data_IF_390051649777
#
_entry.id   IF_390051649777
#
_cell.length_a   1.000
_cell.length_b   1.000
_cell.length_c   1.000
_cell.angle_alpha   90.00
_cell.angle_beta   90.00
_cell.angle_gamma   90.00
#
_symmetry.space_group_name_H-M   'P 1'
#
loop_
_entity.id
_entity.type
_entity.pdbx_description
1 polymer ?
#
# COMPACT_ATOMS: atom_id res chain seq x y z
N UNK A 1 10.49 4.47 -18.86
CA UNK A 1 9.81 3.63 -18.16
C UNK A 1 8.07 3.93 -18.53
N UNK A 2 7.54 4.60 -18.13
CA UNK A 2 6.33 4.85 -17.96
C UNK A 2 5.83 4.90 -19.89
N UNK A 3 6.68 5.80 -20.60
CA UNK A 3 6.43 6.43 -22.02
C UNK A 3 7.18 5.10 -22.76
N UNK A 4 7.78 4.57 -22.57
CA UNK A 4 8.19 3.17 -22.71
C UNK A 4 7.20 1.90 -23.04
N UNK A 5 6.64 2.12 -21.82
CA UNK A 5 5.52 0.70 -21.73
C UNK A 5 4.20 1.16 -22.65
N UNK A 6 4.05 2.81 -22.75
CA UNK A 6 3.14 3.40 -24.06
C UNK A 6 3.21 2.75 -25.15
N UNK A 7 4.61 3.28 -25.21
CA UNK A 7 4.92 2.75 -26.94
C UNK A 7 4.76 1.64 -27.12
N UNK A 8 5.29 0.36 -26.40
CA UNK A 8 5.56 -0.71 -26.74
C UNK A 8 4.01 -1.29 -26.20
N UNK A 9 2.95 -0.91 -25.71
CA UNK A 9 1.92 -1.43 -25.03
C UNK A 9 0.38 -0.24 -25.70
N UNK A 10 0.50 0.13 -26.66
CA UNK A 10 -0.45 1.53 -26.76
C UNK A 10 -2.05 1.25 -26.11
N UNK A 11 -2.40 0.20 -26.26
CA UNK A 11 -3.99 0.08 -25.74
C UNK A 11 -4.23 -0.27 -23.99
N UNK A 12 -2.63 -0.75 -23.62
CA UNK A 12 -2.53 -1.03 -21.93
C UNK A 12 -2.53 0.17 -21.45
N UNK A 13 -2.72 0.29 -20.08
CA UNK A 13 -2.22 1.41 -18.89
C UNK A 13 -0.63 0.84 -18.34
N UNK A 14 -0.02 1.95 -18.42
CA UNK A 14 1.09 1.54 -18.09
C UNK A 14 1.21 1.08 -16.46
N UNK A 15 1.90 0.42 -15.67
CA UNK A 15 2.52 0.02 -13.99
C UNK A 15 3.67 0.18 -14.01
N UNK A 16 3.89 1.11 -13.60
CA UNK A 16 5.56 1.52 -12.89
C UNK A 16 5.48 1.74 -11.53
N UNK A 17 6.00 1.45 -11.01
CA UNK A 17 6.49 1.66 -9.45
C UNK A 17 7.65 2.23 -8.74
N UNK A 18 7.70 2.92 -8.77
CA UNK A 18 9.14 4.00 -8.20
C UNK A 18 9.29 3.94 -6.43
N UNK A 19 10.87 4.29 -5.96
CA UNK A 19 11.39 5.02 -4.93
C UNK A 19 11.46 6.08 -5.09
N UNK A 20 11.86 6.94 -5.86
CA UNK A 20 12.08 8.48 -5.93
C UNK A 20 11.15 9.19 -6.22
N UNK A 21 10.91 9.89 -5.93
CA UNK A 21 9.58 10.59 -6.28
C UNK A 21 9.30 12.36 -6.38
N UNK A 22 8.93 12.79 -7.01
CA UNK A 22 8.78 14.57 -7.01
C UNK A 22 7.04 14.99 -6.77
N UNK A 23 6.87 16.65 -6.78
CA UNK A 23 5.51 16.75 -7.13
C UNK A 23 5.37 16.18 -8.47
N UNK A 24 4.18 15.50 -9.07
CA UNK A 24 3.36 15.03 -10.52
C UNK A 24 4.04 13.83 -10.89
N UNK A 25 5.08 13.56 -10.00
CA UNK A 25 5.10 11.65 -10.10
C UNK A 25 4.04 10.79 -9.85
N UNK A 26 2.78 11.24 -9.16
CA UNK A 26 1.73 10.43 -9.24
C UNK A 26 1.26 10.06 -10.64
N UNK A 27 1.49 10.92 -11.51
CA UNK A 27 0.64 11.06 -13.10
C UNK A 27 1.50 9.25 -13.72
N UNK A 28 2.19 8.83 -13.69
CA UNK A 28 3.59 8.14 -13.91
C UNK A 28 3.84 7.00 -13.61
N UNK A 29 3.78 6.88 -12.14
CA UNK A 29 4.13 5.62 -11.19
C UNK A 29 3.37 5.87 -9.63
N UNK A 30 3.25 4.63 -9.28
CA UNK A 30 2.62 4.34 -7.91
C UNK A 30 4.25 4.47 -7.11
N UNK A 31 4.13 4.40 -5.75
CA UNK A 31 4.93 4.29 -4.78
C UNK A 31 5.03 3.76 -3.84
N UNK A 32 6.09 3.06 -3.40
CA UNK A 32 6.13 2.38 -1.81
C UNK A 32 7.14 3.40 -0.98
N UNK A 33 7.06 3.21 0.21
CA UNK A 33 7.84 4.13 1.62
C UNK A 33 9.22 3.73 1.26
N UNK A 34 9.82 2.69 0.21
CA UNK A 34 11.51 2.08 0.69
C UNK A 34 11.46 1.43 1.92
N UNK A 35 12.76 1.42 1.92
CA UNK A 35 13.12 0.15 2.62
C UNK A 35 12.83 -0.32 4.50
N UNK A 36 11.55 -0.22 4.99
CA UNK A 36 11.29 -0.74 6.22
C UNK A 36 11.70 -1.87 6.51
N UNK A 37 11.49 -1.86 8.11
CA UNK A 37 12.38 -2.88 9.14
C UNK A 37 10.94 -3.75 9.24
N UNK A 38 11.28 -5.00 9.87
CA UNK A 38 9.86 -6.19 10.19
C UNK A 38 9.81 -5.92 11.50
N UNK A 39 9.37 -4.69 12.28
CA UNK A 39 9.08 -4.27 13.64
C UNK A 39 7.81 -3.60 13.22
N UNK A 40 7.12 -3.63 14.82
CA UNK A 40 6.13 -2.93 15.11
C UNK A 40 6.18 -1.60 14.98
N UNK A 41 6.95 -0.95 15.22
CA UNK A 41 7.10 0.21 15.29
C UNK A 41 7.34 0.53 13.60
N UNK A 42 7.76 -0.08 12.76
CA UNK A 42 7.47 -0.03 11.30
C UNK A 42 6.20 0.08 10.80
N UNK A 43 5.75 -1.22 11.31
CA UNK A 43 4.31 -0.97 11.02
C UNK A 43 3.53 0.14 11.57
N UNK A 44 3.14 0.64 12.61
CA UNK A 44 2.35 1.50 12.99
C UNK A 44 2.65 2.92 12.45
N UNK A 45 4.05 3.49 11.91
CA UNK A 45 4.42 3.92 11.11
C UNK A 45 4.21 4.27 9.63
N UNK A 46 3.80 3.15 9.34
CA UNK A 46 3.21 2.86 7.73
C UNK A 46 2.80 3.63 7.49
N UNK A 47 1.19 3.59 8.28
CA UNK A 47 0.14 4.34 8.10
C UNK A 47 -0.28 5.84 8.26
N UNK A 48 0.25 6.63 8.98
CA UNK A 48 0.61 8.10 8.86
C UNK A 48 1.40 8.59 7.70
N UNK A 49 2.35 7.63 7.35
CA UNK A 49 3.64 8.01 6.22
C UNK A 49 2.56 7.63 4.86
N UNK A 50 1.69 6.84 4.76
CA UNK A 50 0.75 6.66 3.44
C UNK A 50 -0.63 8.30 3.55
N UNK A 51 -1.04 7.95 5.15
CA UNK A 51 -2.10 8.98 5.07
C UNK A 51 -1.20 10.64 4.66
N UNK A 52 -0.15 10.81 4.79
CA UNK A 52 0.76 11.91 4.01
C UNK A 52 1.11 12.07 2.58
N UNK A 53 1.26 11.15 2.25
CA UNK A 53 1.87 10.64 1.06
C UNK A 53 0.18 10.79 0.53
N UNK A 54 -0.66 10.59 0.38
CA UNK A 54 -2.16 11.02 -0.11
C UNK A 54 -2.55 12.01 0.13
N UNK A 55 -2.12 13.18 0.97
CA UNK A 55 -2.55 14.18 1.31
C UNK A 55 -1.91 15.11 0.28
N UNK A 56 -0.42 14.68 0.09
CA UNK A 56 0.37 15.26 -0.90
C UNK A 56 0.36 15.08 -2.60
N UNK A 57 -1.19 14.42 -2.70
CA UNK A 57 -1.44 13.87 -4.05
C UNK A 57 -0.91 12.72 -4.62
N UNK A 58 -0.06 12.14 -3.96
CA UNK A 58 0.55 10.54 -3.68
C UNK A 58 -0.15 9.50 -3.42
N UNK A 59 -1.92 9.23 -3.97
CA UNK A 59 -2.30 8.23 -3.58
C UNK A 59 -1.95 6.77 -4.07
N UNK A 60 -1.38 6.40 -4.71
CA UNK A 60 -1.56 5.11 -5.35
C UNK A 60 0.48 4.62 -4.54
N UNK A 61 0.10 4.37 -3.41
CA UNK A 61 1.03 4.56 -2.24
C UNK A 61 1.01 3.52 -1.39
N UNK A 62 2.59 2.64 -0.92
CA UNK A 62 2.32 1.10 0.09
C UNK A 62 3.47 1.05 1.14
N UNK A 63 3.55 0.26 1.81
CA UNK A 63 4.88 -0.05 2.58
C UNK A 63 5.07 -1.69 2.14
N UNK A 64 5.77 -1.96 2.19
CA UNK A 64 6.65 -3.23 2.16
C UNK A 64 5.50 -4.18 3.62
N UNK A 65 5.29 -5.30 2.93
CA UNK A 65 4.02 -5.94 3.88
C UNK A 65 5.11 -7.03 4.46
N UNK A 66 5.28 -7.16 5.83
CA UNK A 66 6.43 -7.73 6.60
C UNK A 66 7.51 -7.00 6.72
N UNK A 67 7.96 -5.71 6.38
CA UNK A 67 9.09 -5.07 6.69
C UNK A 67 10.10 -5.41 5.67
N UNK A 68 10.68 -4.55 5.06
CA UNK A 68 11.78 -4.99 4.24
C UNK A 68 13.30 -5.75 4.39
N UNK A 69 13.49 -5.22 5.86
CA UNK A 69 14.63 -5.61 6.57
C UNK A 69 14.16 -6.49 7.53
N UNK A 70 15.22 -7.53 7.74
CA UNK A 70 14.99 -8.65 9.25
C UNK A 70 13.26 -9.56 9.08
N UNK A 71 13.57 -10.51 9.81
CA UNK A 71 12.44 -11.60 9.67
C UNK A 71 11.45 -11.31 10.94
N UNK A 72 9.80 -11.06 10.42
CA UNK A 72 8.75 -10.67 11.05
C UNK A 72 8.52 -11.68 11.95
N UNK A 73 8.00 -11.78 13.05
CA UNK A 73 7.31 -13.18 13.56
C UNK A 73 5.79 -13.56 12.84
N UNK A 74 5.42 -14.16 12.98
CA UNK A 74 4.15 -14.62 12.10
C UNK A 74 3.19 -13.59 12.92
N UNK A 75 2.91 -13.39 14.39
CA UNK A 75 2.04 -12.37 14.44
C UNK A 75 2.07 -10.89 13.67
N UNK A 76 3.24 -10.51 13.51
CA UNK A 76 3.51 -9.26 13.12
C UNK A 76 3.58 -9.29 11.76
N UNK A 77 3.87 -10.63 11.13
CA UNK A 77 3.16 -10.64 9.89
C UNK A 77 1.60 -10.65 8.94
N UNK A 78 1.35 -11.39 9.98
CA UNK A 78 -0.52 -11.14 9.87
C UNK A 78 -1.10 -9.87 10.44
N UNK A 79 -0.40 -9.06 11.35
CA UNK A 79 -0.84 -7.63 11.55
C UNK A 79 -0.69 -6.91 10.15
N UNK A 80 0.41 -7.07 9.64
CA UNK A 80 0.71 -6.64 9.07
C UNK A 80 -0.20 -6.81 7.40
N UNK A 81 -0.32 -7.95 6.93
CA UNK A 81 -1.54 -8.15 6.08
C UNK A 81 -2.86 -7.22 6.28
N UNK A 82 -3.62 -7.25 7.66
CA UNK A 82 -4.59 -6.76 8.30
C UNK A 82 -4.57 -5.08 7.90
N UNK A 83 -3.50 -4.46 8.05
CA UNK A 83 -3.27 -3.00 8.06
C UNK A 83 -3.13 -2.92 6.49
N UNK A 84 -2.63 -3.95 5.78
CA UNK A 84 -2.01 -3.65 4.26
C UNK A 84 -3.38 -4.03 3.06
N UNK A 85 -4.25 -4.37 3.66
CA UNK A 85 -6.02 -4.60 3.15
C UNK A 85 -6.04 -3.25 2.83
N UNK A 86 -6.03 -2.54 3.73
CA UNK A 86 -6.44 -1.03 3.34
C UNK A 86 -5.41 -0.07 2.58
N UNK A 87 -4.05 -0.40 2.50
CA UNK A 87 -3.16 0.38 2.34
C UNK A 87 -3.44 0.13 0.37
N UNK A 88 -3.65 1.63 -0.35
CA UNK A 88 -4.17 1.78 -1.90
C UNK A 88 -2.81 0.72 -2.53
N UNK A 89 -1.81 1.20 -2.49
CA UNK A 89 -0.76 -0.45 -2.77
C UNK A 89 -0.14 -1.76 -1.79
N UNK A 90 -0.57 -2.62 -1.98
CA UNK A 90 -0.53 -3.67 -1.42
C UNK A 90 0.73 -4.31 -1.98
N UNK A 91 1.91 -4.90 -1.51
CA UNK A 91 2.96 -5.79 -1.99
C UNK A 91 3.45 -6.06 -0.38
N UNK A 92 3.91 -7.42 -0.50
CA UNK A 92 4.66 -8.28 0.39
C UNK A 92 5.90 -7.80 -0.61
N UNK A 93 7.51 -7.55 0.46
CA UNK A 93 8.22 -7.56 -0.15
C UNK A 93 9.64 -8.11 0.96
N UNK A 94 10.95 -8.15 0.83
CA UNK A 94 11.91 -8.60 1.52
C UNK A 94 13.03 -8.63 0.65
N UNK A 95 14.22 -8.27 1.50
CA UNK A 95 15.83 -8.15 1.39
C UNK A 95 16.17 -9.84 1.27
N UNK A 96 17.34 -10.10 0.64
CA UNK A 96 17.58 -11.17 0.01
C UNK A 96 18.02 -11.90 1.21
N UNK A 97 19.22 -11.54 2.53
CA UNK A 97 19.37 -11.97 3.69
C UNK A 97 18.01 -12.59 4.80
N UNK A 98 17.11 -12.38 4.44
CA UNK A 98 16.23 -13.18 5.11
C UNK A 98 15.50 -14.19 4.86
N UNK A 99 14.46 -14.40 5.67
CA UNK A 99 13.87 -16.08 5.38
C UNK A 99 13.05 -15.75 4.86
N UNK A 100 12.97 -16.69 3.32
CA UNK A 100 11.29 -17.13 2.76
C UNK A 100 10.09 -16.87 3.75
N UNK A 101 8.99 -16.17 3.29
CA UNK A 101 8.27 -15.58 4.26
C UNK A 101 6.71 -15.36 3.13
N UNK A 102 6.77 -16.23 2.18
CA UNK A 102 5.23 -16.56 1.56
C UNK A 102 4.32 -16.60 2.48
N UNK A 103 2.97 -16.24 2.64
CA UNK A 103 2.12 -16.41 3.48
C UNK A 103 2.30 -17.98 3.75
N UNK A 104 1.93 -18.94 2.85
CA UNK A 104 1.88 -20.12 2.73
C UNK A 104 2.61 -21.35 3.89
N UNK A 105 4.11 -20.06 3.97
CA UNK A 105 5.07 -21.16 4.58
C UNK A 105 5.05 -21.00 6.30
N UNK A 106 3.86 -20.85 6.75
CA UNK A 106 3.95 -20.47 8.50
C UNK A 106 2.78 -21.25 8.99
N UNK A 107 2.16 -22.63 7.74
CA UNK A 107 1.34 -23.18 8.18
C UNK A 107 -0.09 -22.67 8.53
N UNK A 108 -1.45 -23.49 8.41
CA UNK A 108 -2.64 -23.33 7.96
C UNK A 108 -2.84 -22.25 8.44
N UNK A 109 -3.13 -21.98 10.34
CA UNK A 109 -3.53 -21.12 10.44
C UNK A 109 -2.77 -19.67 9.91
N UNK A 110 -1.89 -18.79 10.20
CA UNK A 110 -1.40 -18.03 9.25
C UNK A 110 -1.97 -18.03 7.74
N UNK A 111 -1.44 -19.23 7.40
CA UNK A 111 -2.49 -18.55 5.68
C UNK A 111 -3.62 -18.41 5.51
N UNK A 112 -4.50 -19.22 6.72
CA UNK A 112 -5.93 -18.54 6.54
C UNK A 112 -6.32 -17.76 6.92
N UNK A 113 -5.20 -16.91 7.93
CA UNK A 113 -5.78 -15.39 8.16
C UNK A 113 -5.33 -14.17 6.95
N UNK A 114 -4.28 -14.97 6.64
CA UNK A 114 -4.01 -13.87 5.55
C UNK A 114 -4.69 -14.08 4.05
N UNK A 115 -5.05 -15.24 4.23
CA UNK A 115 -6.14 -15.68 2.97
C UNK A 115 -7.45 -14.46 3.40
N UNK A 116 -7.91 -14.69 4.38
CA UNK A 116 -9.29 -13.93 4.67
C UNK A 116 -8.86 -12.21 4.70
N UNK A 117 -7.53 -12.23 4.55
CA UNK A 117 -7.51 -10.33 4.94
C UNK A 117 -7.63 -10.12 3.09
N UNK A 118 -6.72 -10.97 2.42
CA UNK A 118 -6.34 -11.14 0.28
C UNK A 118 -7.95 -10.98 0.47
N UNK A 119 -9.29 -12.29 0.31
CA UNK A 119 -9.77 -12.14 0.37
C UNK A 119 -11.44 -10.91 0.69
N UNK A 120 -10.86 -9.95 1.44
CA UNK A 120 -11.29 -9.21 1.87
C UNK A 120 -11.42 -7.77 1.17
N UNK A 121 -10.10 -7.75 0.84
CA UNK A 121 -9.29 -6.91 -0.05
C UNK A 121 -9.69 -6.87 -1.17
N UNK A 122 -10.11 -8.41 -1.96
CA UNK A 122 -10.27 -8.45 -3.57
C UNK A 122 -12.43 -7.85 -3.65
N UNK A 123 -12.86 -8.53 -2.26
CA UNK A 123 -14.33 -7.75 -2.42
C UNK A 123 -14.32 -6.51 -2.54
N UNK A 124 -13.43 -5.80 -2.07
CA UNK A 124 -13.24 -4.25 -1.57
C UNK A 124 -12.75 -3.36 -3.11
N UNK A 125 -12.23 -4.60 -4.20
CA UNK A 125 -11.91 -4.10 -5.26
C UNK A 125 -12.40 -3.23 -6.10
N UNK A 126 -13.76 -3.32 -6.39
CA UNK A 126 -14.63 -2.09 -7.25
C UNK A 126 -14.67 -0.63 -6.22
N UNK A 127 -14.87 -0.51 -5.13
CA UNK A 127 -14.86 0.52 -4.15
C UNK A 127 -13.10 1.08 -4.73
N UNK A 128 -12.21 0.21 -4.33
CA UNK A 128 -10.69 1.02 -4.61
C UNK A 128 -10.79 1.45 -6.02
N UNK A 129 -11.35 0.80 -7.02
CA UNK A 129 -10.86 0.99 -8.23
C UNK A 129 -11.64 2.51 -8.17
N UNK A 130 -12.95 2.51 -8.24
CA UNK A 130 -13.87 3.84 -7.76
C UNK A 130 -13.57 4.91 -7.19
N UNK A 131 -12.68 4.97 -6.06
CA UNK A 131 -11.97 5.74 -5.28
C UNK A 131 -10.51 6.30 -6.27
N UNK A 132 -10.04 5.05 -7.17
CA UNK A 132 -8.87 5.96 -7.93
C UNK A 132 -9.42 6.90 -9.01
N UNK A 133 -10.71 6.22 -9.80
CA UNK A 133 -11.02 7.11 -10.16
C UNK A 133 -11.83 8.36 -10.33
N UNK A 134 -11.93 8.49 -9.00
CA UNK A 134 -12.59 9.53 -7.80
C UNK A 134 -11.02 10.59 -8.40
N UNK A 135 -9.88 9.93 -7.61
CA UNK A 135 -8.77 10.57 -7.40
C UNK A 135 -8.52 11.23 -8.99
N UNK A 136 -8.44 10.76 -10.09
CA UNK A 136 -8.08 10.94 -11.58
C UNK A 136 -8.91 11.95 -12.21
N UNK A 137 -10.36 11.81 -11.45
CA UNK A 137 -11.26 13.04 -12.32
C UNK A 137 -11.03 14.23 -11.51
N UNK A 138 -11.12 14.41 -9.70
CA UNK A 138 -11.41 15.62 -9.00
C UNK A 138 -9.91 15.38 -8.14
N UNK A 139 -9.19 14.71 -8.53
CA UNK A 139 -8.05 14.95 -7.05
C UNK A 139 -8.44 14.51 -5.71
N UNK A 140 -9.36 13.56 -5.33
CA UNK A 140 -10.52 13.21 -4.55
C UNK A 140 -9.20 11.97 -3.52
N UNK A 141 -8.95 12.08 -2.57
CA UNK A 141 -8.21 11.17 -1.51
C UNK A 141 -8.48 9.74 -1.69
N UNK A 142 -7.41 8.61 -1.92
CA UNK A 142 -7.88 7.38 -2.14
C UNK A 142 -7.93 6.64 -0.43
N UNK A 143 -6.61 7.25 0.24
CA UNK A 143 -6.30 7.09 1.70
C UNK A 143 -6.60 8.18 2.53
N UNK A 144 -8.04 8.51 3.15
CA UNK A 144 -8.74 9.76 3.60
C UNK A 144 -8.23 9.56 5.43
N UNK A 145 -7.84 10.92 6.07
CA UNK A 145 -7.54 11.35 7.47
C UNK A 145 -8.82 11.80 7.92
N UNK A 146 -9.00 11.30 9.28
CA UNK A 146 -10.67 11.45 9.70
C UNK A 146 -10.93 13.29 9.49
N UNK A 147 -9.95 14.04 10.30
CA UNK A 147 -9.97 15.65 9.83
C UNK A 147 -10.42 15.67 8.31
N UNK A 148 -10.24 15.29 7.46
CA UNK A 148 -10.14 15.55 6.22
C UNK A 148 -11.82 15.06 5.66
N UNK A 149 -12.40 13.82 6.26
CA UNK A 149 -13.56 13.82 6.24
C UNK A 149 -14.39 14.21 7.28
N UNK A 150 -14.11 14.54 8.46
CA UNK A 150 -14.79 15.13 9.12
C UNK A 150 -14.40 16.42 9.74
N UNK A 151 -13.87 17.67 9.21
CA UNK A 151 -13.39 19.40 9.09
C UNK A 151 -13.86 19.48 10.88
N UNK A 152 -15.41 19.32 10.96
CA UNK A 152 -16.07 20.08 12.45
C UNK A 152 -15.90 19.37 13.67
N UNK A 153 -15.40 18.51 13.15
CA UNK A 153 -15.18 17.26 14.34
C UNK A 153 -13.98 17.58 15.24
N UNK A 154 -14.10 18.40 16.41
CA UNK A 154 -12.60 18.34 17.55
C UNK A 154 -11.82 17.25 17.95
N UNK A 155 -12.54 15.84 18.33
CA UNK A 155 -12.11 15.02 18.31
C UNK A 155 -10.91 14.43 17.39
N UNK A 156 -11.23 14.70 16.02
CA UNK A 156 -10.14 14.36 14.85
C UNK A 156 -9.35 14.99 14.60
N UNK A 157 -9.10 16.48 14.77
CA UNK A 157 -8.18 17.46 14.68
C UNK A 157 -6.94 17.47 15.50
#
# INVERSE_FOLDING_TARGET
TFEGQRLAYPDRRPFVLTRAFFAGSQRYAAVWTGDNKASWAHLAASTPMLLTLSIAGIPFVGADVGGFFGNPTTALLVRWYQAACFHPFLRAHAEFKTKRREPYLFGEEVTRQVRQVLEERYALLPYLYTLFEAHRAVGALVMRPMWHEFPHDPLVR
#
